data_IF_440467190504
#
_entry.id   IF_440467190504
#
_cell.length_a   1.000
_cell.length_b   1.000
_cell.length_c   1.000
_cell.angle_alpha   90.00
_cell.angle_beta   90.00
_cell.angle_gamma   90.00
#
_symmetry.space_group_name_H-M   'P 1'
#
loop_
_entity.id
_entity.type
_entity.pdbx_description
1 polymer ?
#
# COMPACT_ATOMS: atom_id res chain seq x y z
N UNK A 1 -26.13 -7.02 -11.72
CA UNK A 1 -24.71 -6.39 -11.41
C UNK A 1 -24.52 -5.81 -12.34
N UNK A 2 -24.19 -4.46 -12.90
CA UNK A 2 -23.75 -3.44 -13.88
C UNK A 2 -22.45 -3.26 -12.88
N UNK A 3 -21.33 -3.88 -13.52
CA UNK A 3 -20.46 -3.60 -13.04
C UNK A 3 -19.17 -2.90 -13.91
N UNK A 4 -19.30 -1.40 -13.95
CA UNK A 4 -19.23 -0.57 -14.87
C UNK A 4 -18.33 0.58 -13.95
N UNK A 5 -19.58 1.78 -13.95
CA UNK A 5 -18.13 2.71 -13.26
C UNK A 5 -18.16 2.76 -11.99
N UNK A 6 -18.83 2.13 -11.33
CA UNK A 6 -17.86 2.55 -9.83
C UNK A 6 -17.09 1.41 -9.71
N UNK A 7 -17.27 0.73 -10.23
CA UNK A 7 -16.00 -0.44 -10.16
C UNK A 7 -14.70 -0.55 -10.64
N UNK A 8 -14.76 0.57 -12.20
CA UNK A 8 -13.47 0.70 -12.21
C UNK A 8 -13.04 2.33 -11.68
N UNK A 9 -13.71 3.13 -11.39
CA UNK A 9 -13.50 4.13 -10.08
C UNK A 9 -12.74 3.27 -8.49
N UNK A 10 -13.60 2.03 -8.37
CA UNK A 10 -12.53 1.44 -7.46
C UNK A 10 -11.08 1.05 -7.65
N UNK A 11 -10.91 0.68 -8.67
CA UNK A 11 -9.63 0.31 -8.96
C UNK A 11 -8.47 1.32 -9.41
N UNK A 12 -8.70 2.91 -9.39
CA UNK A 12 -8.26 3.95 -9.64
C UNK A 12 -7.89 4.24 -7.93
N UNK A 13 -9.14 4.38 -7.34
CA UNK A 13 -8.90 4.22 -6.12
C UNK A 13 -7.81 3.80 -5.24
N UNK A 14 -8.32 2.46 -5.29
CA UNK A 14 -7.24 1.39 -4.85
C UNK A 14 -5.70 1.50 -5.20
N UNK A 15 -5.09 1.88 -6.74
CA UNK A 15 -4.37 2.10 -7.10
C UNK A 15 -3.52 3.52 -6.41
N UNK A 16 -4.27 4.35 -5.93
CA UNK A 16 -3.05 5.67 -5.50
C UNK A 16 -3.57 5.43 -4.11
N UNK A 17 -3.91 4.16 -2.98
CA UNK A 17 -3.97 4.37 -1.49
C UNK A 17 -2.70 3.65 -1.99
N UNK A 18 -2.87 2.14 -2.18
CA UNK A 18 -1.87 1.25 -2.11
C UNK A 18 -0.70 1.67 -2.85
N UNK A 19 -0.57 2.35 -3.92
CA UNK A 19 1.01 3.17 -4.23
C UNK A 19 1.55 3.91 -3.17
N UNK A 20 1.13 4.65 -2.72
CA UNK A 20 1.16 5.91 -1.72
C UNK A 20 1.80 5.22 0.05
N UNK A 21 0.76 4.19 -0.23
CA UNK A 21 1.38 3.04 1.16
C UNK A 21 2.90 3.06 0.87
N UNK A 22 3.06 2.33 -0.69
CA UNK A 22 4.76 1.76 -0.63
C UNK A 22 5.14 2.27 -0.54
N UNK A 23 5.16 3.82 -1.37
CA UNK A 23 6.14 4.70 -1.64
C UNK A 23 6.74 5.09 -0.01
N UNK A 24 5.53 5.65 0.89
CA UNK A 24 5.38 6.21 1.93
C UNK A 24 7.21 4.89 3.02
N UNK A 25 6.53 3.79 3.14
CA UNK A 25 7.51 2.85 3.44
C UNK A 25 9.09 2.58 3.05
N UNK A 26 9.12 2.97 1.31
CA UNK A 26 10.23 2.77 0.71
C UNK A 26 11.05 4.48 0.86
N UNK A 27 10.40 5.24 0.87
CA UNK A 27 10.65 6.82 1.39
C UNK A 27 11.72 6.85 2.91
N UNK A 28 10.69 6.31 4.06
CA UNK A 28 11.36 5.74 5.58
C UNK A 28 13.01 4.63 5.13
N UNK A 29 12.50 3.96 4.51
CA UNK A 29 13.38 3.24 4.02
C UNK A 29 14.94 3.54 3.73
N UNK A 30 14.76 4.12 3.02
CA UNK A 30 15.66 5.57 2.35
C UNK A 30 16.31 6.59 2.99
N UNK A 31 15.76 7.24 3.97
CA UNK A 31 15.42 7.62 4.84
C UNK A 31 16.98 7.08 5.88
N UNK A 32 16.23 6.08 6.50
CA UNK A 32 17.01 5.11 7.21
C UNK A 32 18.25 4.24 7.22
N UNK A 33 18.36 4.12 5.56
CA UNK A 33 19.76 3.83 4.61
C UNK A 33 20.63 5.13 4.91
N UNK A 34 19.96 6.02 4.32
CA UNK A 34 21.05 7.30 3.92
C UNK A 34 21.66 7.84 5.80
N UNK A 35 20.63 7.78 7.31
CA UNK A 35 20.82 7.98 8.39
C UNK A 35 21.92 6.62 8.77
N UNK A 36 21.81 5.60 8.74
CA UNK A 36 22.38 4.61 9.43
C UNK A 36 23.09 3.61 8.19
N UNK A 37 24.06 4.27 7.34
CA UNK A 37 24.77 3.41 5.95
C UNK A 37 25.37 1.87 6.46
N UNK A 38 25.72 1.94 8.16
CA UNK A 38 26.08 0.71 8.61
C UNK A 38 25.11 -0.40 8.46
N UNK A 39 23.68 -0.29 8.74
CA UNK A 39 22.61 -0.94 8.92
C UNK A 39 22.00 -2.07 8.13
N UNK A 40 22.14 -3.26 8.33
CA UNK A 40 21.84 -3.95 7.71
C UNK A 40 20.44 -3.86 6.82
N UNK A 41 20.40 -4.14 5.84
CA UNK A 41 19.35 -3.84 5.46
C UNK A 41 17.85 -4.38 5.44
N UNK A 42 17.82 -5.79 5.82
CA UNK A 42 16.30 -5.93 6.70
C UNK A 42 16.17 -5.23 8.08
N UNK A 43 17.34 -5.03 8.87
CA UNK A 43 16.95 -3.88 9.69
C UNK A 43 16.45 -2.62 9.75
N UNK A 44 17.12 -2.22 8.53
CA UNK A 44 16.77 -0.93 8.20
C UNK A 44 15.47 -0.91 7.78
N UNK A 45 15.10 -2.15 6.70
CA UNK A 45 13.61 -2.37 6.85
C UNK A 45 12.35 -2.34 7.45
N UNK A 46 12.84 -3.01 8.84
CA UNK A 46 12.17 -3.82 9.76
C UNK A 46 11.26 -2.35 10.65
N UNK A 47 12.85 -1.39 10.84
CA UNK A 47 12.36 0.05 11.37
C UNK A 47 11.51 0.86 10.62
N UNK A 48 11.85 1.48 9.34
CA UNK A 48 10.77 2.02 8.51
C UNK A 48 9.59 1.21 8.28
N UNK A 49 9.55 -0.06 8.35
CA UNK A 49 8.29 -0.68 8.56
C UNK A 49 7.20 -0.27 10.10
N UNK A 50 7.68 -0.46 10.90
CA UNK A 50 7.18 -0.67 12.40
C UNK A 50 7.03 0.79 12.74
N UNK A 51 7.58 1.94 11.91
CA UNK A 51 7.27 3.30 11.86
C UNK A 51 6.18 4.06 11.17
N UNK A 52 6.43 2.94 10.25
CA UNK A 52 4.68 3.63 9.14
C UNK A 52 3.68 2.67 9.17
N UNK A 53 3.40 1.45 9.71
CA UNK A 53 3.01 0.23 9.50
C UNK A 53 1.47 0.74 10.25
N UNK A 54 1.32 1.70 11.42
CA UNK A 54 0.19 2.25 12.24
C UNK A 54 -0.61 3.14 11.11
N UNK A 55 0.13 4.19 10.83
CA UNK A 55 -0.05 5.07 9.81
C UNK A 55 -1.03 4.69 8.55
N UNK A 56 -0.68 3.98 7.70
CA UNK A 56 -0.65 3.21 6.81
C UNK A 56 -2.44 1.77 7.15
N UNK A 57 -2.17 1.61 8.37
CA UNK A 57 -3.55 0.89 9.07
C UNK A 57 -4.95 1.46 9.45
N UNK A 58 -4.07 2.91 9.77
CA UNK A 58 -5.48 3.86 10.29
C UNK A 58 -6.16 4.60 8.66
N UNK A 59 -5.40 4.74 7.62
CA UNK A 59 -5.69 4.76 6.25
C UNK A 59 -6.88 3.99 5.65
N UNK A 60 -6.32 2.63 5.97
CA UNK A 60 -7.03 1.88 5.25
C UNK A 60 -8.47 1.46 6.08
N UNK A 61 -8.34 1.34 7.90
CA UNK A 61 -9.40 1.50 8.69
C UNK A 61 -10.66 2.31 8.74
N UNK A 62 -9.73 3.66 8.43
CA UNK A 62 -10.84 4.92 8.06
C UNK A 62 -11.89 4.92 7.26
N UNK A 63 -11.07 4.50 5.46
CA UNK A 63 -11.69 4.19 4.21
C UNK A 63 -12.47 2.78 4.16
N UNK A 64 -11.86 1.79 4.76
CA UNK A 64 -13.20 0.69 4.94
C UNK A 64 -14.62 1.33 5.88
N UNK A 65 -14.20 2.21 7.19
CA UNK A 65 -15.11 2.81 7.79
C UNK A 65 -16.08 3.76 6.96
N UNK A 66 -15.71 4.36 6.18
CA UNK A 66 -15.93 5.91 5.42
C UNK A 66 -17.18 4.86 4.62
N UNK A 67 -16.61 4.14 3.56
CA UNK A 67 -17.78 2.96 3.04
C UNK A 67 -18.54 2.04 3.31
N UNK A 68 -18.80 1.96 4.82
CA UNK A 68 -19.67 1.35 5.31
C UNK A 68 -21.33 1.65 5.40
N UNK A 69 -21.47 2.80 5.39
CA UNK A 69 -22.62 3.69 5.02
C UNK A 69 -23.16 3.42 3.11
N UNK A 70 -22.26 3.49 2.11
CA UNK A 70 -22.85 2.80 1.15
C UNK A 70 -22.97 1.56 1.12
N UNK A 71 -22.54 0.72 2.32
CA UNK A 71 -23.03 -0.99 1.91
C UNK A 71 -24.47 -1.52 2.68
N UNK A 72 -24.27 -0.57 3.35
CA UNK A 72 -25.92 -0.81 4.18
C UNK A 72 -27.49 0.13 3.51
N UNK A 73 -26.74 0.98 3.07
CA UNK A 73 -27.95 2.07 2.38
C UNK A 73 -29.40 1.37 1.56
N UNK A 74 -30.43 1.30 2.21
CA UNK A 74 -31.48 1.05 1.62
C UNK A 74 -32.03 0.80 -0.34
N UNK A 75 -31.49 1.93 -0.34
CA UNK A 75 -31.33 2.47 -1.73
C UNK A 75 -29.63 2.31 -2.04
N UNK A 76 -29.53 0.76 -3.30
CA UNK A 76 -28.14 0.63 -3.66
C UNK A 76 -28.17 1.14 -4.72
N UNK A 77 -27.75 2.66 -4.90
CA UNK A 77 -27.20 3.38 -6.19
C UNK A 77 -26.13 2.25 -6.66
N UNK A 78 -26.34 2.41 -8.28
CA UNK A 78 -25.52 1.30 -9.05
C UNK A 78 -24.07 1.67 -9.16
N UNK A 79 -24.23 3.14 -8.86
CA UNK A 79 -22.35 3.34 -8.50
C UNK A 79 -21.83 3.26 -6.85
N UNK A 80 -22.39 3.55 -6.03
CA UNK A 80 -21.27 3.50 -4.86
C UNK A 80 -21.04 1.99 -4.11
N UNK A 81 -22.07 1.12 -4.92
CA UNK A 81 -22.10 -0.06 -4.03
C UNK A 81 -21.28 -0.90 -4.89
N UNK A 82 -20.74 -0.85 -5.69
CA UNK A 82 -19.32 -1.30 -6.27
C UNK A 82 -18.69 -0.40 -6.46
N UNK A 83 -18.30 0.27 -6.00
CA UNK A 83 -17.19 1.19 -5.76
C UNK A 83 -16.60 0.75 -4.34
N UNK A 84 -17.86 0.91 -3.22
CA UNK A 84 -17.68 0.31 -2.08
C UNK A 84 -16.86 -1.11 -1.84
N UNK A 85 -17.53 -1.84 -2.02
CA UNK A 85 -17.14 -3.35 -2.62
C UNK A 85 -16.15 -3.44 -3.14
N UNK A 86 -15.58 -3.21 -3.98
CA UNK A 86 -14.44 -2.88 -4.99
C UNK A 86 -13.60 -2.16 -4.19
N UNK A 87 -13.64 -1.20 -3.07
CA UNK A 87 -12.17 -0.43 -2.71
C UNK A 87 -12.25 -1.56 -1.40
N UNK A 88 -12.89 -1.80 -0.70
CA UNK A 88 -13.22 -2.61 0.94
C UNK A 88 -12.02 -4.13 0.37
N UNK A 89 -12.71 -5.18 -0.84
CA UNK A 89 -12.07 -5.99 -0.84
C UNK A 89 -10.84 -5.52 -1.94
N UNK A 90 -10.10 -4.55 -2.56
CA UNK A 90 -9.21 -4.67 -2.87
C UNK A 90 -8.11 -4.07 -1.90
N UNK A 91 -8.49 -3.40 -0.66
CA UNK A 91 -7.49 -2.98 0.06
C UNK A 91 -7.23 -3.94 1.14
N UNK A 92 -7.95 -4.82 1.28
CA UNK A 92 -7.87 -5.94 2.35
C UNK A 92 -6.89 -6.54 1.33
N UNK A 93 -7.03 -7.31 -0.11
CA UNK A 93 -6.01 -7.45 -0.87
C UNK A 93 -4.78 -7.04 -1.12
N UNK A 94 -4.32 -5.72 -1.08
CA UNK A 94 -3.78 -4.42 -1.14
C UNK A 94 -2.47 -4.86 -0.29
N UNK A 95 -3.16 -4.84 1.06
CA UNK A 95 -2.06 -4.82 2.68
C UNK A 95 -1.24 -6.26 2.54
N UNK A 96 -2.09 -7.24 2.00
CA UNK A 96 -1.60 -8.54 2.27
C UNK A 96 -0.63 -8.39 0.97
N UNK A 97 -0.81 -7.81 -0.21
CA UNK A 97 0.13 -7.88 -1.64
C UNK A 97 1.48 -6.92 -0.92
N UNK A 98 1.30 -5.81 -0.43
CA UNK A 98 2.18 -4.98 0.12
C UNK A 98 2.99 -5.39 1.15
N UNK A 99 2.38 -6.04 1.72
CA UNK A 99 3.43 -6.51 3.73
C UNK A 99 4.08 -7.94 3.19
N UNK A 100 3.83 -8.53 1.83
CA UNK A 100 4.51 -9.47 1.23
C UNK A 100 5.20 -9.71 -0.09
N UNK A 101 4.88 -8.58 -1.30
CA UNK A 101 5.61 -8.50 -2.04
C UNK A 101 6.66 -7.19 -1.85
N UNK A 102 6.41 -6.27 -0.91
CA UNK A 102 7.04 -4.76 -0.33
C UNK A 102 8.50 -5.28 -0.34
N UNK A 103 8.81 -6.48 0.56
CA UNK A 103 10.11 -6.53 1.35
C UNK A 103 11.11 -7.64 0.62
N UNK A 104 9.64 -8.51 -0.33
CA UNK A 104 10.43 -9.41 -1.54
C UNK A 104 11.40 -8.78 -2.42
N UNK A 105 10.87 -7.45 -3.12
CA UNK A 105 11.14 -6.57 -4.04
C UNK A 105 12.43 -5.66 -3.55
N UNK A 106 12.41 -5.45 -1.78
CA UNK A 106 13.07 -4.12 -1.84
C UNK A 106 14.53 -5.08 -1.05
N UNK A 107 14.27 -6.05 -0.16
CA UNK A 107 16.00 -6.74 0.08
C UNK A 107 16.54 -8.02 -0.93
N UNK A 108 15.66 -8.37 -2.26
CA UNK A 108 16.04 -8.90 -3.08
C UNK A 108 17.28 -8.46 -4.19
N UNK A 109 17.22 -6.95 -3.79
CA UNK A 109 18.30 -6.66 -4.24
C UNK A 109 19.53 -6.45 -3.63
N UNK A 110 20.45 -7.46 -3.42
CA UNK A 110 21.53 -7.79 -4.01
C UNK A 110 22.14 -7.51 -5.38
N UNK A 111 23.21 -7.02 -4.97
CA UNK A 111 24.68 -6.96 -6.49
C UNK A 111 23.85 -6.53 -7.91
N UNK A 112 23.90 -5.13 -7.58
CA UNK A 112 23.60 -4.34 -9.40
C UNK A 112 24.80 -3.09 -8.80
N UNK A 113 25.01 -2.69 -8.11
CA UNK A 113 25.38 -1.21 -7.79
C UNK A 113 26.90 -0.82 -7.67
N UNK A 114 27.63 -1.99 -7.07
CA UNK A 114 29.18 -1.95 -6.93
C UNK A 114 30.28 -2.47 -8.03
N UNK A 115 29.60 -2.33 -8.96
CA UNK A 115 30.80 -2.37 -10.22
C UNK A 115 30.58 -1.17 -11.18
N UNK A 116 30.10 0.18 -10.77
CA UNK A 116 30.26 1.48 -11.81
C UNK A 116 31.03 2.40 -11.05
N UNK A 117 31.69 2.47 -9.37
CA UNK A 117 32.57 2.76 -9.23
C UNK A 117 34.18 2.48 -9.06
N UNK A 118 34.73 1.89 -9.70
CA UNK A 118 35.93 1.41 -10.09
C UNK A 118 36.32 1.74 -11.56
N UNK A 119 35.62 2.54 -12.40
CA UNK A 119 35.68 3.18 -13.77
C UNK A 119 36.27 4.49 -13.53
#
# INVERSE_FOLDING_TARGET
>A
LNFDQGGFASFVLLCGITVNASIYILNEYNSVRRRFPRLSPLRAYVKAWNTKVIPIFLTVASTILGFIPFMAGAEKEGFWFPLAAGTIGGLIMSVIGVFIFLPVLTLKKRSFAASKAML
#
